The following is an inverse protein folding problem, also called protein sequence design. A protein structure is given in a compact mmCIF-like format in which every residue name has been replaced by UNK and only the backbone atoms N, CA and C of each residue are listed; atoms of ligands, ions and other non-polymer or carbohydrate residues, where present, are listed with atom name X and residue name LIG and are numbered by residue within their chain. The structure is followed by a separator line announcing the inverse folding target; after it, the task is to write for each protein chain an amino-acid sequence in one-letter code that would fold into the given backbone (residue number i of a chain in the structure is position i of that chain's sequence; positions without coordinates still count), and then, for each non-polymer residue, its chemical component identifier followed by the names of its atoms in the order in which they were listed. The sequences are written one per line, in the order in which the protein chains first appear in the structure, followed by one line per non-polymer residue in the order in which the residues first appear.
data_IF_506743404458
#
_entry.id   IF_506743404458
#
_cell.length_a   1.000
_cell.length_b   1.000
_cell.length_c   1.000
_cell.angle_alpha   90.00
_cell.angle_beta   90.00
_cell.angle_gamma   90.00
#
_symmetry.space_group_name_H-M   'P 1'
#
loop_
_entity.id
_entity.type
_entity.pdbx_description
1 polymer ?
#
# COMPACT_ATOMS: atom_id res chain seq x y z
N UNK A 1 0.31 24.87 -28.69
CA UNK A 1 1.13 23.95 -28.77
C UNK A 1 1.94 23.76 -30.02
N UNK A 2 1.54 23.58 -31.44
CA UNK A 2 2.41 23.03 -32.09
C UNK A 2 3.57 24.04 -32.30
N UNK A 3 3.01 25.78 -32.69
CA UNK A 3 3.81 26.59 -32.89
C UNK A 3 4.74 26.84 -31.50
N UNK A 4 4.70 26.15 -30.68
CA UNK A 4 5.41 26.89 -30.10
C UNK A 4 4.82 28.15 -28.85
N UNK A 5 3.80 28.66 -29.32
CA UNK A 5 3.23 29.41 -28.85
C UNK A 5 2.85 29.27 -27.18
N UNK A 6 2.27 27.72 -26.57
CA UNK A 6 2.49 27.67 -25.50
C UNK A 6 3.01 26.06 -25.12
N UNK A 7 3.76 25.72 -23.85
CA UNK A 7 4.54 24.61 -23.66
C UNK A 7 2.86 23.15 -22.92
N UNK A 8 3.23 21.96 -24.30
CA UNK A 8 2.18 20.99 -23.84
C UNK A 8 3.00 20.39 -22.52
N UNK A 9 1.74 20.44 -21.55
CA UNK A 9 1.26 19.90 -20.47
C UNK A 9 0.19 18.93 -20.09
N UNK A 10 0.25 18.03 -21.26
CA UNK A 10 -0.80 17.08 -21.08
C UNK A 10 0.21 15.99 -20.36
N UNK A 11 -0.67 15.27 -19.18
CA UNK A 11 -0.34 13.75 -18.62
C UNK A 11 -1.17 12.51 -19.06
N UNK A 12 -0.64 11.65 -19.11
CA UNK A 12 -1.29 10.56 -19.73
C UNK A 12 -2.20 9.76 -18.75
N UNK A 13 -3.99 9.66 -19.24
CA UNK A 13 -4.24 9.09 -17.85
C UNK A 13 -4.63 7.48 -17.70
N UNK A 14 -4.04 7.11 -19.14
CA UNK A 14 -3.43 5.54 -19.00
C UNK A 14 -2.41 5.25 -19.35
N UNK A 15 -2.40 3.93 -18.79
CA UNK A 15 -0.66 3.27 -19.28
C UNK A 15 -1.03 2.52 -20.70
N UNK A 16 0.09 2.77 -21.49
CA UNK A 16 0.42 2.38 -23.15
C UNK A 16 1.01 1.36 -22.73
N UNK A 17 0.32 0.19 -23.19
CA UNK A 17 1.51 -1.43 -23.15
C UNK A 17 2.18 -1.18 -24.21
N UNK A 18 3.62 -1.63 -24.05
CA UNK A 18 4.61 -2.38 -25.42
C UNK A 18 3.90 -3.27 -26.16
N UNK A 19 3.14 -4.39 -25.86
CA UNK A 19 2.00 -5.48 -25.99
C UNK A 19 0.63 -5.34 -25.69
N UNK A 20 -0.33 -5.72 -26.69
CA UNK A 20 -1.94 -5.94 -25.57
C UNK A 20 -1.91 -7.02 -24.53
N UNK A 21 -0.78 -8.19 -24.64
CA UNK A 21 -0.46 -9.69 -23.86
C UNK A 21 -0.33 -9.17 -22.92
N UNK A 22 0.49 -7.65 -22.23
CA UNK A 22 0.72 -6.94 -20.75
C UNK A 22 -0.04 -6.59 -20.32
N UNK A 23 -1.18 -6.09 -20.68
CA UNK A 23 -2.83 -6.05 -20.14
C UNK A 23 -3.21 -6.88 -19.18
N UNK A 24 -3.63 -6.61 -18.08
CA UNK A 24 -4.24 -7.85 -17.20
C UNK A 24 -5.38 -8.59 -17.09
N UNK A 25 -6.51 -8.17 -18.80
CA UNK A 25 -7.07 -8.65 -18.81
C UNK A 25 -6.58 -9.30 -20.32
N UNK A 26 -6.17 -9.48 -21.05
CA UNK A 26 -5.99 -10.09 -22.49
C UNK A 26 -6.23 -11.33 -22.20
N UNK A 27 -5.93 -11.98 -21.12
CA UNK A 27 -6.02 -13.86 -21.81
C UNK A 27 -7.55 -14.03 -21.56
N UNK A 28 -8.48 -13.09 -21.18
CA UNK A 28 -9.97 -13.60 -20.78
C UNK A 28 -10.87 -12.42 -21.85
N UNK A 29 -10.40 -11.28 -21.81
CA UNK A 29 -11.13 -10.46 -22.77
C UNK A 29 -10.85 -10.28 -24.53
N UNK A 30 -11.91 -10.20 -24.89
CA UNK A 30 -13.51 -10.69 -25.03
C UNK A 30 -14.07 -11.64 -24.79
N UNK A 31 -14.50 -11.67 -23.11
CA UNK A 31 -15.30 -12.81 -22.74
C UNK A 31 -17.09 -12.73 -23.48
N UNK A 32 -17.45 -14.14 -23.49
CA UNK A 32 -18.58 -14.26 -25.01
C UNK A 32 -20.01 -14.03 -23.88
N UNK A 33 -20.01 -14.14 -22.89
CA UNK A 33 -21.08 -14.35 -21.48
C UNK A 33 -20.91 -13.46 -20.99
N UNK A 34 -20.01 -13.43 -19.71
CA UNK A 34 -20.28 -12.90 -18.43
C UNK A 34 -18.54 -12.25 -18.42
N UNK A 35 -18.36 -10.75 -18.23
CA UNK A 35 -17.27 -10.30 -17.79
C UNK A 35 -17.25 -10.49 -16.75
N UNK A 36 -15.91 -11.48 -16.36
CA UNK A 36 -15.14 -11.48 -14.93
C UNK A 36 -14.21 -10.86 -14.92
N UNK A 37 -14.19 -9.65 -13.88
CA UNK A 37 -13.01 -8.80 -13.78
C UNK A 37 -11.95 -9.55 -12.45
N UNK A 38 -11.44 -10.66 -13.63
CA UNK A 38 -10.58 -11.67 -12.80
C UNK A 38 -9.05 -10.30 -12.25
N UNK A 39 -8.70 -9.26 -12.56
CA UNK A 39 -7.85 -9.20 -12.27
C UNK A 39 -7.87 -7.70 -11.14
N UNK A 40 -9.53 -8.11 -10.21
CA UNK A 40 -9.42 -7.08 -9.36
C UNK A 40 -9.25 -5.23 -9.01
N UNK A 41 -8.48 -5.14 -8.36
CA UNK A 41 -7.86 -4.07 -8.09
C UNK A 41 -6.66 -3.95 -9.10
N UNK A 42 -6.08 -4.42 -10.17
CA UNK A 42 -5.29 -4.46 -9.96
C UNK A 42 -5.28 -4.00 -11.73
N UNK A 43 -5.65 -2.93 -12.19
CA UNK A 43 -5.89 -2.36 -13.16
C UNK A 43 -5.33 -1.33 -13.81
N UNK A 44 -4.66 -1.27 -14.92
CA UNK A 44 -3.78 -0.09 -15.02
C UNK A 44 -2.74 0.04 -14.59
N UNK A 45 -1.75 0.61 -14.54
CA UNK A 45 -0.26 1.01 -13.82
C UNK A 45 -0.02 -0.01 -11.97
N UNK A 46 -1.57 0.03 -11.57
CA UNK A 46 -0.93 -1.01 -10.39
C UNK A 46 -1.06 -2.30 -10.77
N UNK A 47 -1.27 -2.50 -11.95
CA UNK A 47 -0.48 -4.19 -12.60
C UNK A 47 0.50 -4.19 -13.22
N UNK A 48 1.10 -2.88 -13.95
CA UNK A 48 2.68 -3.12 -14.42
C UNK A 48 3.40 -2.80 -13.46
N UNK A 49 2.76 -2.17 -12.58
CA UNK A 49 3.98 -1.61 -11.07
C UNK A 49 4.30 -3.26 -10.51
N UNK A 50 2.94 -4.41 -9.99
CA UNK A 50 3.41 -5.23 -9.44
C UNK A 50 3.78 -6.38 -10.22
N UNK A 51 3.74 -6.23 -11.32
CA UNK A 51 3.98 -7.44 -12.03
C UNK A 51 5.67 -7.25 -12.62
N UNK A 52 5.80 -5.96 -12.45
CA UNK A 52 7.42 -5.20 -12.76
C UNK A 52 7.20 -5.57 -14.57
N UNK A 53 6.28 -4.93 -15.23
CA UNK A 53 6.41 -4.82 -16.36
C UNK A 53 6.23 -3.45 -16.70
N UNK A 54 7.70 -3.44 -17.74
CA UNK A 54 7.69 -1.83 -18.33
C UNK A 54 6.99 -1.55 -19.60
N UNK A 55 5.67 -0.49 -19.24
CA UNK A 55 5.05 -0.25 -20.03
C UNK A 55 6.13 1.03 -21.49
N UNK A 56 5.34 1.27 -22.62
CA UNK A 56 5.77 1.65 -23.33
C UNK A 56 5.45 3.45 -23.12
N UNK A 57 4.38 3.61 -22.41
CA UNK A 57 4.71 5.31 -21.93
C UNK A 57 3.67 4.77 -20.30
N UNK A 58 3.98 4.72 -18.93
CA UNK A 58 3.47 4.78 -18.55
C UNK A 58 2.39 5.79 -17.51
N UNK A 59 1.33 5.38 -16.58
CA UNK A 59 0.27 6.50 -16.74
C UNK A 59 0.85 7.38 -15.62
N UNK A 60 0.28 8.85 -16.05
CA UNK A 60 0.94 10.24 -15.47
C UNK A 60 1.92 10.49 -16.41
N UNK A 61 2.45 9.65 -17.45
CA UNK A 61 3.71 10.57 -18.43
C UNK A 61 3.14 11.44 -19.09
N UNK A 62 4.41 12.82 -19.62
CA UNK A 62 4.00 13.03 -20.58
C UNK A 62 5.21 14.04 -21.12
N UNK A 63 5.83 14.85 -22.29
CA UNK A 63 6.74 15.41 -22.14
C UNK A 63 6.31 17.07 -22.23
N UNK A 64 7.18 17.99 -21.85
CA UNK A 64 7.39 19.37 -21.85
C UNK A 64 8.42 19.93 -22.85
N UNK A 65 8.07 21.66 -23.33
CA UNK A 65 9.40 21.64 -23.74
C UNK A 65 10.18 22.80 -23.08
N UNK A 66 9.89 22.42 -21.58
CA UNK A 66 10.80 23.08 -20.49
C UNK A 66 10.86 22.04 -19.31
N UNK A 67 11.74 21.96 -18.29
CA UNK A 67 12.23 20.53 -17.45
C UNK A 67 11.96 21.69 -15.98
N UNK A 68 11.87 20.29 -15.39
CA UNK A 68 11.14 20.99 -14.01
C UNK A 68 11.83 20.07 -12.80
N UNK A 69 12.31 20.63 -11.98
CA UNK A 69 13.45 20.12 -10.81
C UNK A 69 12.36 20.52 -9.99
N UNK A 70 12.52 18.88 -8.53
CA UNK A 70 11.58 18.73 -7.44
C UNK A 70 12.56 18.61 -6.05
N UNK A 71 12.52 19.74 -4.92
CA UNK A 71 13.33 19.94 -4.43
C UNK A 71 12.23 19.80 -2.77
N UNK A 72 13.06 19.53 -1.35
CA UNK A 72 12.38 20.19 -0.45
C UNK A 72 11.23 19.56 -0.16
N UNK A 73 10.99 17.85 -0.28
CA UNK A 73 10.13 17.57 0.49
C UNK A 73 10.17 17.15 1.44
N UNK A 74 8.88 17.53 2.26
CA UNK A 74 8.65 17.95 3.23
C UNK A 74 7.05 17.24 4.08
N UNK A 75 6.87 16.41 4.87
CA UNK A 75 5.65 15.52 5.68
C UNK A 75 5.75 15.83 6.38
N UNK A 76 4.15 16.54 7.23
CA UNK A 76 3.79 16.28 8.49
C UNK A 76 2.68 15.61 8.80
N UNK A 77 2.73 15.17 9.71
CA UNK A 77 1.61 14.39 10.39
C UNK A 77 0.19 15.24 11.40
N UNK A 78 -0.69 15.45 11.52
CA UNK A 78 -1.82 16.31 12.47
C UNK A 78 -2.51 15.44 13.07
N UNK A 79 -2.69 15.27 14.11
CA UNK A 79 -3.62 14.81 14.57
C UNK A 79 -4.54 15.29 15.08
N UNK A 80 -5.63 16.06 15.27
CA UNK A 80 -7.09 16.24 15.26
C UNK A 80 -7.59 15.23 15.91
N UNK A 81 -7.89 16.04 17.18
CA UNK A 81 -8.81 15.57 18.30
C UNK A 81 -10.46 15.56 17.81
N UNK A 82 -10.99 15.08 17.40
CA UNK A 82 -12.50 15.44 17.30
C UNK A 82 -12.82 15.43 18.79
N UNK A 83 -12.74 16.60 19.73
CA UNK A 83 -13.47 16.73 21.13
C UNK A 83 -15.31 17.26 20.51
N UNK A 84 -15.98 16.12 20.68
CA UNK A 84 -17.15 16.21 20.98
C UNK A 84 -18.03 16.52 19.35
N UNK A 85 -17.93 15.40 18.51
CA UNK A 85 -19.45 15.94 17.46
C UNK A 85 -20.11 14.61 16.99
N UNK A 86 -20.85 14.21 17.70
CA UNK A 86 -22.58 13.37 17.32
C UNK A 86 -22.33 13.56 15.93
N UNK A 87 -21.73 13.33 14.71
CA UNK A 87 -22.20 13.23 13.07
C UNK A 87 -21.83 11.90 12.74
N UNK A 88 -22.79 11.71 12.00
CA UNK A 88 -23.48 10.11 11.40
C UNK A 88 -22.63 10.13 10.17
N UNK A 89 -21.23 10.34 9.85
CA UNK A 89 -20.76 10.33 8.72
C UNK A 89 -20.58 8.76 8.38
N UNK A 90 -21.09 8.01 7.65
CA UNK A 90 -20.44 6.29 7.11
C UNK A 90 -19.42 6.00 7.31
N UNK A 91 -18.02 6.88 7.64
CA UNK A 91 -16.77 6.80 7.74
C UNK A 91 -16.23 6.41 8.98
N UNK A 92 -17.01 5.70 9.76
CA UNK A 92 -16.37 4.86 10.81
C UNK A 92 -15.54 6.17 11.91
N UNK A 93 -15.75 6.57 13.02
CA UNK A 93 -15.08 7.41 14.24
C UNK A 93 -13.67 6.85 14.40
N UNK A 94 -12.89 7.55 13.83
CA UNK A 94 -11.26 7.33 14.55
C UNK A 94 -10.43 8.71 14.17
N UNK A 95 -10.03 8.98 15.09
CA UNK A 95 -8.77 9.71 15.18
C UNK A 95 -8.92 10.75 13.32
N UNK A 96 -8.98 11.75 12.72
CA UNK A 96 -9.10 12.50 12.01
C UNK A 96 -7.01 12.97 11.62
N UNK A 97 -6.81 11.51 11.34
CA UNK A 97 -5.25 12.28 10.30
C UNK A 97 -5.48 12.97 9.53
N UNK A 98 -4.27 14.10 9.37
CA UNK A 98 -4.29 14.30 8.04
C UNK A 98 -2.64 14.57 7.93
N UNK A 99 -2.38 14.54 6.95
CA UNK A 99 -0.93 13.80 6.12
C UNK A 99 -0.45 15.30 5.48
N UNK A 100 0.39 16.19 5.31
CA UNK A 100 0.47 17.15 4.73
C UNK A 100 1.93 17.41 4.23
N UNK A 101 1.83 17.18 2.31
CA UNK A 101 3.08 16.82 1.33
C UNK A 101 2.88 17.99 1.23
N UNK A 102 4.66 18.60 1.77
CA UNK A 102 4.86 19.94 0.72
C UNK A 102 6.16 19.32 0.24
N UNK A 103 6.41 19.94 -1.21
CA UNK A 103 7.76 20.20 -1.90
C UNK A 103 7.48 21.24 -2.81
N UNK A 104 8.88 21.47 -3.41
CA UNK A 104 9.55 22.73 -4.01
C UNK A 104 9.29 22.42 -5.57
N UNK A 105 8.89 23.18 -6.43
CA UNK A 105 8.86 22.90 -7.95
C UNK A 105 9.28 24.06 -8.56
N UNK A 106 10.79 23.55 -9.16
CA UNK A 106 11.46 25.23 -10.23
C UNK A 106 11.09 24.81 -11.63
N UNK A 107 10.82 25.43 -12.48
CA UNK A 107 11.14 25.30 -13.71
C UNK A 107 12.40 25.85 -14.14
N UNK A 108 13.61 24.97 -15.06
CA UNK A 108 14.99 24.98 -15.09
C UNK A 108 15.34 25.36 -16.56
N UNK A 109 14.34 25.04 -17.09
CA UNK A 109 14.32 25.64 -18.24
C UNK A 109 14.18 26.67 -18.71
N UNK A 110 13.90 27.06 -20.43
CA UNK A 110 13.70 28.60 -21.23
C UNK A 110 12.61 28.79 -21.22
N UNK A 111 11.45 28.32 -20.66
CA UNK A 111 10.11 28.43 -21.40
C UNK A 111 9.02 28.26 -19.97
N UNK A 112 8.24 29.14 -20.23
CA UNK A 112 7.12 29.20 -19.21
C UNK A 112 6.52 27.74 -19.33
N UNK A 113 6.03 26.76 -18.33
CA UNK A 113 5.57 25.87 -19.27
C UNK A 113 4.40 25.41 -17.47
N UNK A 114 3.87 24.61 -18.13
CA UNK A 114 2.66 23.91 -16.57
C UNK A 114 3.28 22.75 -16.02
N UNK A 115 3.29 22.63 -15.04
CA UNK A 115 4.20 20.97 -14.46
C UNK A 115 3.07 20.10 -13.50
N UNK A 116 2.79 19.01 -13.83
CA UNK A 116 1.90 17.99 -13.14
C UNK A 116 2.10 17.60 -12.13
N UNK A 117 2.53 17.77 -10.95
CA UNK A 117 3.19 16.74 -9.82
C UNK A 117 2.06 16.01 -9.41
N UNK A 118 2.25 14.77 -8.99
CA UNK A 118 1.99 13.65 -8.43
C UNK A 118 2.68 13.02 -7.79
N UNK A 119 1.24 12.07 -6.57
CA UNK A 119 1.58 12.37 -5.42
C UNK A 119 0.87 10.72 -4.97
N UNK A 120 1.59 9.94 -4.92
CA UNK A 120 1.31 8.06 -4.82
C UNK A 120 1.82 7.99 -3.06
N UNK A 121 1.10 7.30 -2.93
CA UNK A 121 1.09 6.35 -1.77
C UNK A 121 1.65 5.00 -1.75
N UNK A 122 2.30 4.61 -1.40
CA UNK A 122 2.75 3.31 -1.15
C UNK A 122 2.86 2.71 0.16
N UNK A 123 2.29 1.25 0.40
CA UNK A 123 2.01 0.59 1.64
C UNK A 123 3.08 -0.40 2.23
N UNK A 124 3.64 -0.22 2.62
CA UNK A 124 5.08 -1.42 2.82
C UNK A 124 4.27 -2.68 3.58
N UNK A 125 3.87 -3.05 4.42
CA UNK A 125 3.73 -3.93 5.06
C UNK A 125 1.79 -5.12 4.53
N UNK A 126 1.22 -3.78 4.49
CA UNK A 126 0.04 -4.16 3.67
C UNK A 126 -0.71 -5.23 4.18
N UNK A 127 -1.92 -5.78 5.16
CA UNK A 127 -2.23 -7.17 5.84
C UNK A 127 -3.22 -7.86 4.63
N UNK A 128 -3.06 -6.67 3.69
CA UNK A 128 -3.91 -7.57 2.37
C UNK A 128 -3.43 -7.39 0.80
N UNK A 129 -3.74 -8.09 -0.20
CA UNK A 129 -2.63 -7.70 -1.03
C UNK A 129 -3.55 -6.46 -1.88
N UNK A 130 -2.02 -5.67 -2.03
CA UNK A 130 -2.48 -3.97 -2.40
C UNK A 130 -1.44 -3.75 -3.53
N UNK A 131 -2.05 -3.05 -4.66
CA UNK A 131 -1.12 -2.66 -5.50
C UNK A 131 0.37 -1.29 -4.75
N UNK A 132 1.49 -1.97 -5.64
CA UNK A 132 2.56 -1.48 -5.19
C UNK A 132 2.59 0.10 -4.57
N UNK A 133 1.76 1.10 -5.57
CA UNK A 133 1.44 2.21 -4.94
C UNK A 133 0.40 3.11 -5.89
N UNK A 134 -0.48 3.87 -5.30
CA UNK A 134 -1.74 4.57 -5.91
C UNK A 134 -1.49 6.28 -5.92
N UNK A 135 -1.94 6.96 -6.77
CA UNK A 135 -2.37 8.00 -6.86
C UNK A 135 -3.18 8.65 -5.87
N UNK A 136 -2.80 9.37 -4.98
CA UNK A 136 -3.65 10.06 -4.14
C UNK A 136 -4.05 11.45 -4.41
N UNK A 137 -3.12 12.29 -4.74
CA UNK A 137 -3.51 13.56 -5.08
C UNK A 137 -2.20 14.05 -6.66
N UNK A 138 -2.94 15.25 -6.76
CA UNK A 138 -1.95 15.84 -8.47
C UNK A 138 -2.07 17.23 -8.21
N UNK A 139 -1.09 18.08 -8.28
CA UNK A 139 -1.48 19.21 -9.13
C UNK A 139 -0.56 19.80 -9.96
N UNK A 140 -1.29 20.57 -10.62
CA UNK A 140 -0.96 21.58 -11.57
C UNK A 140 -0.52 23.00 -11.78
N UNK A 141 1.20 23.57 -11.72
CA UNK A 141 1.54 24.61 -11.09
C UNK A 141 2.54 25.22 -12.86
N UNK A 142 1.72 26.40 -12.63
CA UNK A 142 2.46 27.38 -13.93
C UNK A 142 3.88 27.68 -13.24
N UNK A 143 4.72 27.76 -14.40
CA UNK A 143 6.25 28.06 -13.66
C UNK A 143 6.57 29.05 -14.89
N UNK A 144 7.43 30.73 -14.83
CA UNK A 144 8.02 31.22 -15.07
C UNK A 144 9.41 30.33 -15.36
N UNK A 145 10.24 30.37 -16.62
CA UNK A 145 11.89 30.21 -16.47
C UNK A 145 12.49 30.66 -15.07
N UNK A 146 13.04 29.77 -14.46
CA UNK A 146 13.69 29.74 -12.97
C UNK A 146 12.95 30.24 -12.05
N UNK A 147 11.69 30.06 -12.12
CA UNK A 147 10.34 30.22 -10.93
C UNK A 147 10.82 28.74 -10.27
N UNK A 148 10.70 28.98 -8.45
CA UNK A 148 9.96 27.84 -8.04
C UNK A 148 8.69 28.47 -7.43
N UNK A 149 8.10 27.41 -7.22
CA UNK A 149 6.81 27.09 -6.25
C UNK A 149 6.43 26.33 -5.68
N UNK A 150 6.17 26.55 -4.18
CA UNK A 150 5.75 25.60 -2.95
C UNK A 150 4.33 24.41 -3.37
N UNK A 151 4.29 24.09 -3.52
CA UNK A 151 3.01 22.64 -3.37
C UNK A 151 2.55 21.73 -2.45
N UNK A 152 1.37 22.19 -1.71
CA UNK A 152 1.35 21.43 -0.77
C UNK A 152 -0.11 20.29 -1.01
N UNK A 153 -0.29 19.34 -0.61
CA UNK A 153 -1.16 18.14 -0.82
C UNK A 153 -1.57 17.66 0.72
N UNK A 154 -2.44 17.54 0.93
CA UNK A 154 -3.66 17.17 2.35
C UNK A 154 -3.72 15.81 1.76
N UNK A 155 -3.35 14.64 2.50
CA UNK A 155 -3.98 13.25 2.79
C UNK A 155 -4.81 12.79 3.85
N UNK A 156 -5.97 13.00 3.71
CA UNK A 156 -6.37 12.24 4.91
C UNK A 156 -6.82 10.82 4.98
N UNK A 157 -7.11 10.14 6.26
CA UNK A 157 -7.21 8.57 6.61
C UNK A 157 -7.62 8.04 5.02
N UNK A 158 -8.76 8.42 4.16
CA UNK A 158 -9.08 8.00 3.48
C UNK A 158 -8.12 7.00 2.36
N UNK A 159 -6.81 8.20 2.32
CA UNK A 159 -5.78 8.13 1.44
C UNK A 159 -4.63 6.90 1.42
N UNK A 160 -4.87 6.49 2.42
CA UNK A 160 -4.13 5.27 2.95
C UNK A 160 -5.37 3.99 3.19
N UNK A 161 -6.23 4.00 3.35
CA UNK A 161 -7.25 3.20 3.46
C UNK A 161 -7.52 2.13 2.45
N UNK A 162 -7.72 0.66 2.51
CA UNK A 162 -8.34 -0.22 1.86
C UNK A 162 -9.68 -0.77 2.39
N UNK A 163 -10.43 -1.14 1.23
CA UNK A 163 -11.56 -1.80 1.58
C UNK A 163 -11.40 -3.34 2.37
N UNK A 164 -12.01 -3.83 3.39
CA UNK A 164 -11.97 -4.64 3.93
C UNK A 164 -13.26 -5.44 4.09
N UNK A 165 -13.39 -6.52 2.72
CA UNK A 165 -15.16 -6.94 2.37
C UNK A 165 -15.29 -7.91 3.41
N UNK A 166 -14.58 -8.61 4.93
CA UNK A 166 -15.07 -9.40 5.82
C UNK A 166 -15.92 -8.19 6.64
N UNK A 167 -15.40 -7.22 6.79
CA UNK A 167 -16.10 -5.88 7.87
C UNK A 167 -16.88 -5.05 6.80
N UNK A 168 -16.65 -4.98 5.40
CA UNK A 168 -17.44 -3.88 5.23
C UNK A 168 -17.27 -2.40 5.06
N UNK A 169 -16.04 -2.27 5.84
CA UNK A 169 -15.93 -0.85 5.81
C UNK A 169 -14.08 -0.56 5.51
N UNK A 170 -13.90 0.45 5.09
CA UNK A 170 -12.95 0.86 4.58
C UNK A 170 -11.75 1.34 6.22
N UNK A 171 -10.83 0.37 6.38
CA UNK A 171 -10.10 -0.16 7.36
C UNK A 171 -8.08 1.15 6.82
N UNK A 172 -8.25 1.81 7.65
CA UNK A 172 -6.41 1.95 7.89
C UNK A 172 -5.70 0.97 8.86
N UNK A 173 -4.31 0.00 8.34
CA UNK A 173 -3.82 -0.06 9.21
C UNK A 173 -2.43 0.72 9.60
N UNK A 174 -2.09 -0.01 10.66
CA UNK A 174 -1.24 0.41 11.38
C UNK A 174 0.53 0.07 10.43
N UNK A 175 1.12 1.17 10.17
CA UNK A 175 2.21 0.93 9.45
C UNK A 175 3.25 2.58 8.41
N UNK A 176 4.19 1.74 7.98
CA UNK A 176 4.85 2.71 7.45
C UNK A 176 4.74 2.91 6.69
N UNK A 177 4.03 3.87 6.02
CA UNK A 177 3.83 4.41 4.04
C UNK A 177 4.86 4.99 3.61
N UNK A 178 5.48 4.77 2.51
CA UNK A 178 6.24 5.73 1.66
C UNK A 178 5.07 6.68 0.93
N UNK A 179 5.48 8.07 0.94
CA UNK A 179 4.92 8.84 0.05
C UNK A 179 5.82 9.01 -0.80
N UNK A 180 5.35 8.95 -2.46
CA UNK A 180 6.60 8.81 -3.52
C UNK A 180 5.84 10.17 -4.29
N UNK A 181 6.20 11.00 -4.98
CA UNK A 181 6.19 12.30 -5.24
C UNK A 181 6.67 12.05 -6.90
N UNK A 182 6.73 12.35 -7.72
CA UNK A 182 6.97 12.18 -9.21
C UNK A 182 6.37 12.83 -10.42
N UNK A 183 6.70 12.93 -11.42
CA UNK A 183 6.10 13.52 -12.67
C UNK A 183 5.28 12.18 -13.52
N UNK A 184 5.29 10.75 -13.23
CA UNK A 184 4.48 10.09 -13.59
C UNK A 184 4.39 8.58 -12.39
N UNK A 185 3.95 7.25 -13.48
CA UNK A 185 3.80 6.63 -12.18
C UNK A 185 5.02 5.76 -12.19
N UNK A 186 6.21 6.15 -13.45
CA UNK A 186 7.22 5.47 -13.22
C UNK A 186 8.50 6.51 -13.34
N UNK A 187 8.13 7.93 -12.56
CA UNK A 187 9.60 9.21 -13.13
C UNK A 187 8.79 9.25 -11.38
N UNK A 188 9.99 8.92 -10.31
CA UNK A 188 9.41 9.01 -9.18
C UNK A 188 10.73 9.85 -8.38
N UNK A 189 10.55 11.20 -8.02
CA UNK A 189 11.92 11.97 -7.67
C UNK A 189 12.12 12.18 -6.27
N UNK A 190 11.39 12.31 -5.75
CA UNK A 190 11.20 12.21 -3.93
C UNK A 190 10.43 11.06 -3.37
N UNK A 191 10.74 11.18 -2.23
CA UNK A 191 10.70 10.23 -1.23
C UNK A 191 10.30 10.50 -0.03
N UNK A 192 9.65 10.19 0.91
CA UNK A 192 9.31 10.20 2.27
C UNK A 192 8.63 9.03 2.93
N UNK A 193 9.15 8.81 4.00
CA UNK A 193 8.26 7.80 4.90
C UNK A 193 7.49 8.51 5.84
N UNK A 194 6.25 7.89 6.56
CA UNK A 194 5.12 8.40 7.58
C UNK A 194 4.64 7.37 7.95
N UNK A 195 4.49 7.59 9.42
CA UNK A 195 4.33 6.57 9.92
C UNK A 195 3.18 7.67 10.81
N UNK A 196 1.80 7.19 10.15
CA UNK A 196 0.55 8.37 10.54
C UNK A 196 -0.25 7.60 11.26
N UNK A 197 -0.61 6.37 11.60
CA UNK A 197 -2.09 5.49 11.96
C UNK A 197 -1.43 4.43 12.86
N UNK A 198 -2.34 4.43 14.19
CA UNK A 198 -2.26 3.78 15.26
C UNK A 198 -3.48 3.07 15.49
N UNK A 199 -4.13 2.52 15.00
CA UNK A 199 -4.89 2.01 14.69
C UNK A 199 -4.88 0.43 15.32
N UNK A 200 -4.89 0.35 16.41
CA UNK A 200 -4.96 -1.41 16.83
C UNK A 200 -5.62 -2.15 16.73
N UNK A 201 -4.92 -2.83 15.19
CA UNK A 201 -6.11 -3.48 14.37
C UNK A 201 -6.00 -5.01 15.46
N UNK A 202 -7.57 -5.24 16.49
CA UNK A 202 -7.59 -6.13 17.47
C UNK A 202 -8.43 -7.20 16.37
N UNK A 203 -7.76 -7.30 15.11
CA UNK A 203 -8.76 -8.76 14.22
C UNK A 203 -7.37 -9.78 13.72
N UNK A 204 -7.48 -10.25 15.30
CA UNK A 204 -6.69 -11.66 15.23
C UNK A 204 -7.42 -12.56 14.21
N UNK A 205 -6.69 -12.81 13.30
CA UNK A 205 -6.97 -13.85 11.94
C UNK A 205 -7.25 -14.81 12.46
N UNK A 206 -8.75 -15.79 11.77
CA UNK A 206 -9.37 -16.95 12.06
C UNK A 206 -7.84 -17.97 12.18
N UNK A 207 -7.61 -18.73 13.33
CA UNK A 207 -6.48 -19.67 12.68
C UNK A 207 -7.03 -21.01 12.51
N UNK A 208 -6.15 -21.25 11.60
CA UNK A 208 -6.59 -22.75 10.66
C UNK A 208 -5.19 -23.14 9.83
N UNK A 209 -5.03 -24.33 9.59
CA UNK A 209 -3.68 -24.81 8.66
C UNK A 209 -3.48 -24.28 7.73
N UNK A 210 -4.43 -23.93 6.95
CA UNK A 210 -3.73 -22.99 5.67
C UNK A 210 -2.81 -21.26 6.03
N UNK A 211 -3.20 -20.79 7.52
CA UNK A 211 -2.51 -19.67 7.27
C UNK A 211 -0.87 -19.62 6.80
N UNK A 212 -0.72 -18.55 7.04
CA UNK A 212 0.33 -17.84 6.93
C UNK A 212 1.38 -17.85 7.93
N UNK A 213 2.72 -18.83 7.93
CA UNK A 213 3.10 -18.56 9.33
C UNK A 213 3.37 -16.95 10.13
N UNK A 214 3.38 -15.74 9.06
CA UNK A 214 3.44 -14.55 9.58
C UNK A 214 2.32 -14.02 9.69
N UNK A 215 1.11 -14.61 9.49
CA UNK A 215 0.32 -14.09 9.78
C UNK A 215 -0.56 -14.44 11.16
N UNK A 216 -0.69 -15.63 10.99
CA UNK A 216 -0.41 -16.39 12.77
C UNK A 216 0.88 -16.23 14.02
N UNK A 217 2.00 -15.49 13.70
CA UNK A 217 2.60 -15.24 14.32
C UNK A 217 2.56 -13.25 14.63
N UNK A 218 2.00 -12.94 14.01
CA UNK A 218 1.67 -11.52 14.00
C UNK A 218 1.89 -10.67 15.39
N UNK A 219 1.22 -11.81 16.37
CA UNK A 219 0.46 -11.49 17.44
C UNK A 219 1.60 -11.38 18.67
N UNK A 220 1.44 -10.38 19.63
CA UNK A 220 2.16 -10.68 20.89
C UNK A 220 2.30 -12.06 21.32
N UNK A 221 0.46 -12.71 21.59
CA UNK A 221 -0.03 -13.36 22.14
C UNK A 221 0.20 -14.66 21.59
N UNK A 222 0.80 -14.84 20.28
CA UNK A 222 1.09 -16.23 19.60
C UNK A 222 2.38 -15.95 19.41
N UNK A 223 3.58 -15.10 19.75
CA UNK A 223 4.65 -15.47 19.67
C UNK A 223 5.32 -16.27 20.49
N UNK A 224 4.84 -16.71 21.66
CA UNK A 224 5.34 -17.81 22.13
C UNK A 224 5.03 -19.47 21.43
N UNK A 225 4.02 -19.29 21.11
CA UNK A 225 3.84 -21.00 20.10
C UNK A 225 4.23 -20.65 18.84
N UNK A 226 4.51 -19.64 18.16
CA UNK A 226 5.19 -19.13 16.90
C UNK A 226 6.97 -20.09 16.84
N UNK A 227 7.90 -19.73 18.32
CA UNK A 227 8.80 -19.55 18.73
C UNK A 227 9.06 -21.48 19.15
N UNK A 228 7.79 -21.87 20.02
CA UNK A 228 7.96 -23.32 20.24
C UNK A 228 7.51 -24.22 18.99
N UNK A 229 6.93 -23.65 17.89
CA UNK A 229 7.07 -24.48 16.31
C UNK A 229 8.33 -23.97 15.73
N UNK A 230 8.66 -23.10 15.50
CA UNK A 230 10.21 -22.33 15.09
C UNK A 230 11.40 -23.26 15.48
N UNK A 231 11.05 -23.50 17.08
CA UNK A 231 12.04 -24.53 18.01
C UNK A 231 12.10 -26.36 17.13
N UNK A 232 10.91 -26.64 17.08
CA UNK A 232 10.64 -28.31 17.00
C UNK A 232 11.11 -28.25 15.46
N UNK A 233 10.52 -27.27 14.65
CA UNK A 233 11.34 -27.36 13.22
C UNK A 233 13.11 -26.98 13.02
N UNK A 234 13.83 -26.71 13.78
CA UNK A 234 15.20 -26.92 14.06
C UNK A 234 15.62 -25.38 12.97
N UNK A 235 14.69 -24.14 12.89
CA UNK A 235 15.06 -22.96 12.50
C UNK A 235 14.64 -21.72 13.23
N UNK A 236 14.98 -22.04 14.28
CA UNK A 236 15.42 -21.05 15.62
C UNK A 236 16.01 -20.22 15.37
N UNK A 237 17.22 -20.11 14.85
CA UNK A 237 18.32 -19.36 14.24
C UNK A 237 18.17 -18.20 13.10
N UNK A 238 17.15 -18.47 12.46
CA UNK A 238 16.69 -17.42 11.44
C UNK A 238 16.51 -15.95 12.03
N UNK A 239 17.07 -15.26 11.31
CA UNK A 239 17.04 -13.69 11.73
C UNK A 239 15.59 -13.22 10.68
N UNK A 240 14.88 -12.61 11.18
CA UNK A 240 14.29 -11.70 10.30
C UNK A 240 14.66 -10.77 9.18
N UNK A 241 13.95 -10.57 8.54
CA UNK A 241 14.74 -9.66 6.58
C UNK A 241 15.58 -10.64 5.89
N UNK A 242 16.12 -12.06 6.58
CA UNK A 242 16.74 -12.85 5.82
C UNK A 242 15.84 -13.39 4.64
N UNK A 243 16.62 -13.27 2.86
CA UNK A 243 15.84 -13.77 2.11
C UNK A 243 14.82 -15.48 2.17
N UNK A 244 15.86 -15.97 3.47
CA UNK A 244 15.36 -17.74 3.45
C UNK A 244 14.08 -17.68 4.60
N UNK A 245 14.42 -16.61 6.13
CA UNK A 245 13.18 -16.53 7.01
C UNK A 245 12.06 -15.74 6.03
N UNK A 246 12.08 -14.73 5.00
CA UNK A 246 10.91 -14.13 4.11
C UNK A 246 10.19 -15.34 3.74
N UNK A 247 10.77 -16.32 2.79
CA UNK A 247 10.41 -17.71 2.09
C UNK A 247 9.62 -18.22 2.74
N UNK A 248 10.31 -18.59 4.10
CA UNK A 248 9.59 -19.46 4.99
C UNK A 248 8.61 -19.32 5.90
N UNK A 249 8.34 -17.65 5.93
CA UNK A 249 7.16 -16.80 7.06
C UNK A 249 5.69 -16.71 5.93
N UNK A 250 5.72 -16.87 4.76
CA UNK A 250 4.68 -16.98 3.46
C UNK A 250 4.70 -18.58 3.98
N UNK A 251 4.56 -19.33 4.17
CA UNK A 251 4.41 -20.55 3.84
C UNK A 251 3.40 -21.57 5.08
N UNK A 252 2.58 -21.73 4.87
CA UNK A 252 1.16 -22.29 5.44
C UNK A 252 2.32 -23.22 6.61
N UNK A 253 1.17 -23.12 7.69
CA UNK A 253 1.52 -23.83 8.86
C UNK A 253 1.23 -25.33 8.63
N UNK A 254 0.29 -25.92 7.56
CA UNK A 254 0.42 -27.23 7.18
C UNK A 254 1.79 -27.63 6.36
N UNK A 255 2.13 -26.65 5.39
CA UNK A 255 2.82 -27.07 3.89
C UNK A 255 4.87 -26.90 5.11
N UNK A 256 4.81 -26.11 6.27
CA UNK A 256 5.94 -26.52 7.56
C UNK A 256 5.69 -27.81 8.23
N UNK A 257 4.89 -28.00 8.90
CA UNK A 257 4.38 -29.37 9.11
C UNK A 257 4.78 -30.24 8.95
N UNK A 258 3.79 -30.34 7.33
CA UNK A 258 4.51 -31.91 6.61
C UNK A 258 6.13 -31.43 5.66
N UNK A 259 6.73 -30.54 5.89
CA UNK A 259 8.18 -30.21 5.48
C UNK A 259 9.22 -31.04 6.37
N UNK A 260 8.91 -30.74 7.52
CA UNK A 260 9.18 -31.93 9.26
C UNK A 260 8.62 -33.13 9.36
N UNK A 261 7.90 -33.30 8.57
CA UNK A 261 7.42 -34.07 9.45
C UNK A 261 6.41 -34.67 10.22
N UNK A 262 5.68 -33.59 10.61
CA UNK A 262 4.68 -33.66 11.96
C UNK A 262 3.46 -33.87 11.68
N UNK A 263 2.92 -34.76 12.08
CA UNK A 263 1.83 -35.50 11.56
C UNK A 263 0.32 -34.74 12.36
N UNK A 264 -0.72 -34.61 11.38
CA UNK A 264 -1.89 -34.15 11.40
C UNK A 264 -2.49 -34.12 13.19
N UNK A 265 -2.89 -34.84 14.10
CA UNK A 265 -2.33 -35.16 15.32
C UNK A 265 -2.00 -33.78 16.05
N UNK A 266 -0.64 -34.12 16.01
CA UNK A 266 0.42 -33.03 16.44
C UNK A 266 0.35 -31.50 15.99
N UNK A 267 -0.09 -31.04 14.51
CA UNK A 267 -0.08 -30.03 13.74
C UNK A 267 -1.87 -29.65 14.47
N UNK A 268 -2.89 -30.36 14.74
CA UNK A 268 -4.39 -30.18 15.09
C UNK A 268 -3.71 -29.56 16.42
N UNK A 269 -3.23 -29.78 17.43
CA UNK A 269 -2.98 -29.89 18.54
C UNK A 269 -2.20 -28.29 19.07
N UNK A 270 -1.37 -27.92 17.71
CA UNK A 270 -0.20 -26.66 17.62
C UNK A 270 -1.14 -25.80 17.59
N UNK A 271 -2.15 -26.05 16.48
CA UNK A 271 -3.38 -24.84 15.78
C UNK A 271 -4.08 -24.66 16.85
N UNK A 272 -4.71 -25.69 17.61
CA UNK A 272 -5.26 -25.18 19.15
C UNK A 272 -5.15 -24.87 20.10
N UNK A 273 -3.29 -24.87 20.41
CA UNK A 273 -2.91 -23.55 21.62
C UNK A 273 -2.71 -22.68 20.81
N UNK A 274 -2.50 -22.12 19.35
CA UNK A 274 -2.98 -21.09 18.69
C UNK A 274 -3.85 -20.41 18.71
N UNK A 275 -5.01 -21.17 18.76
CA UNK A 275 -6.47 -20.70 18.69
C UNK A 275 -6.95 -19.74 20.37
N UNK A 276 -6.26 -20.77 21.26
CA UNK A 276 -6.62 -20.34 22.41
C UNK A 276 -5.97 -19.22 22.87
N UNK A 277 -4.82 -18.87 22.45
CA UNK A 277 -4.13 -17.95 22.46
C UNK A 277 -4.79 -15.97 21.21
N UNK A 278 -5.00 -16.85 20.66
CA UNK A 278 -5.94 -16.04 19.40
C UNK A 278 -6.96 -15.61 20.26
N UNK A 279 -7.74 -16.30 21.01
CA UNK A 279 -9.35 -15.98 21.47
C UNK A 279 -9.04 -15.13 22.84
N UNK A 280 -8.08 -15.36 23.59
CA UNK A 280 -7.77 -14.62 25.08
C UNK A 280 -7.36 -13.30 24.50
N UNK A 281 -6.43 -12.98 23.35
CA UNK A 281 -5.73 -11.92 22.93
C UNK A 281 -7.21 -11.32 22.58
N UNK A 282 -8.44 -11.78 21.71
CA UNK A 282 -9.71 -11.21 21.48
C UNK A 282 -10.16 -10.88 23.15
N UNK A 283 -10.76 -11.38 23.83
CA UNK A 283 -11.44 -11.58 25.08
C UNK A 283 -10.63 -9.97 25.56
N UNK A 284 -8.79 -9.89 25.78
CA UNK A 284 -8.35 -8.53 26.58
C UNK A 284 -8.79 -7.31 25.54
N UNK A 285 -8.99 -7.35 24.25
CA UNK A 285 -9.42 -6.20 23.48
C UNK A 285 -10.90 -5.86 23.59
N UNK A 286 -11.52 -6.91 24.14
CA UNK A 286 -12.97 -6.37 24.21
C UNK A 286 -13.58 -5.33 25.88
N UNK A 287 -12.03 -6.01 26.82
CA UNK A 287 -12.56 -5.68 28.23
C UNK A 287 -11.88 -4.26 28.40
N UNK A 288 -11.33 -3.20 27.36
CA UNK A 288 -10.48 -2.06 27.58
C UNK A 288 -11.91 -0.98 26.78
N UNK A 289 -12.70 -1.42 26.99
CA UNK A 289 -13.57 -0.50 25.78
C UNK A 289 -14.98 0.07 26.96
N UNK A 290 -15.10 -0.30 28.13
CA UNK A 290 -15.88 0.09 29.02
C UNK A 290 -15.22 1.22 29.74
#
# INVERSE_FOLDING_TARGET
VLFAVCCPSGRLAETFPKRLEDTPTFPFYPEKEDAVYREGIFVGYRYYDIKRIEPLFPFGHGLSYTEFQYSDLAVEVKHTKKENQSDTTLDGGAQDVLVLVSLTVKNTGKMAGKEVVQLYVQDVYAPVLRPEKELKEFAKVLLQPGESKRVTFELNRRSFAYYDEKAKEWRVHDGKYTILVGASSRDIRLQAQVEAFHEKVNDIPEIHRNIAIKEAFRFPETVQQARELMNRLGISGMTEGTPFYELFSNFSIRAVCRMVGVNDEEMEGFLQKLRLASSKAKAKGSNGAE
#
